data_IF_600047689534
#
_entry.id   IF_600047689534
#
_cell.length_a   1.000
_cell.length_b   1.000
_cell.length_c   1.000
_cell.angle_alpha   90.00
_cell.angle_beta   90.00
_cell.angle_gamma   90.00
#
_symmetry.space_group_name_H-M   'P 1'
#
loop_
_entity.id
_entity.type
_entity.pdbx_description
1 polymer ?
#
# COMPACT_ATOMS: atom_id res chain seq x y z
N UNK A 1 22.45 -18.46 -21.50
CA UNK A 1 20.55 -19.19 -21.46
C UNK A 1 20.36 -18.60 -22.78
N UNK A 2 19.68 -20.02 -23.34
CA UNK A 2 18.87 -19.83 -24.65
C UNK A 2 18.01 -18.77 -24.73
N UNK A 3 18.26 -18.12 -25.63
CA UNK A 3 17.12 -16.83 -25.60
C UNK A 3 15.77 -17.04 -25.62
N UNK A 4 15.74 -18.10 -26.06
CA UNK A 4 14.00 -18.50 -26.21
C UNK A 4 13.30 -18.92 -24.40
N UNK A 5 14.35 -19.13 -24.09
CA UNK A 5 13.97 -19.06 -22.53
C UNK A 5 13.89 -17.97 -21.99
N UNK A 6 14.69 -17.18 -22.26
CA UNK A 6 14.74 -15.89 -20.94
C UNK A 6 13.25 -15.20 -21.79
N UNK A 7 12.65 -15.42 -22.42
CA UNK A 7 11.68 -14.86 -23.43
C UNK A 7 10.10 -15.78 -22.49
N UNK A 8 10.04 -16.60 -22.27
CA UNK A 8 8.96 -17.50 -21.97
C UNK A 8 9.49 -16.99 -19.54
N UNK A 9 10.59 -16.98 -19.62
CA UNK A 9 10.50 -16.27 -18.47
C UNK A 9 10.14 -15.08 -17.70
N UNK A 10 10.13 -14.21 -18.61
CA UNK A 10 9.71 -12.54 -18.54
C UNK A 10 8.08 -12.99 -19.23
N UNK A 11 7.59 -13.60 -19.64
CA UNK A 11 5.92 -13.65 -19.98
C UNK A 11 5.68 -14.42 -19.04
N UNK A 12 6.39 -15.45 -18.03
CA UNK A 12 5.26 -15.86 -16.97
C UNK A 12 5.74 -15.12 -15.46
N UNK A 13 6.69 -14.56 -15.66
CA UNK A 13 7.07 -13.31 -14.04
C UNK A 13 5.78 -12.60 -14.77
N UNK A 14 5.57 -11.68 -15.77
CA UNK A 14 4.63 -10.73 -16.16
C UNK A 14 3.41 -11.46 -16.05
N UNK A 15 3.17 -12.68 -16.40
CA UNK A 15 1.68 -13.31 -15.92
C UNK A 15 1.59 -13.23 -14.14
N UNK A 16 2.10 -13.66 -13.82
CA UNK A 16 2.23 -13.49 -12.12
C UNK A 16 2.50 -11.87 -11.49
N UNK A 17 3.04 -10.99 -11.69
CA UNK A 17 2.73 -9.24 -11.88
C UNK A 17 1.39 -9.01 -11.87
N UNK A 18 0.62 -9.86 -12.87
CA UNK A 18 -0.91 -9.24 -13.15
C UNK A 18 -1.27 -9.79 -12.35
N UNK A 19 -1.53 -11.23 -12.33
CA UNK A 19 -2.45 -12.21 -11.10
C UNK A 19 -2.26 -11.96 -9.86
N UNK A 20 -1.09 -11.26 -9.48
CA UNK A 20 -0.92 -11.06 -8.07
C UNK A 20 -1.82 -9.62 -7.72
N UNK A 21 -1.70 -8.55 -8.39
CA UNK A 21 -2.32 -7.51 -8.11
C UNK A 21 -4.04 -7.53 -8.81
N UNK A 22 -4.10 -8.37 -9.62
CA UNK A 22 -6.04 -8.98 -9.19
C UNK A 22 -5.91 -9.25 -8.07
N UNK A 23 -5.57 -10.05 -7.50
CA UNK A 23 -5.84 -11.14 -6.18
C UNK A 23 -5.36 -9.94 -4.96
N UNK A 24 -4.67 -9.43 -5.14
CA UNK A 24 -4.28 -8.61 -3.90
C UNK A 24 -5.57 -6.83 -4.07
N UNK A 25 -5.67 -6.64 -4.76
CA UNK A 25 -7.11 -5.73 -5.36
C UNK A 25 -8.15 -6.01 -4.63
N UNK A 26 -8.91 -7.41 -5.15
CA UNK A 26 -9.67 -7.70 -5.09
C UNK A 26 -10.04 -8.53 -3.91
N UNK A 27 -8.70 -9.24 -2.79
CA UNK A 27 -8.77 -9.09 -1.63
C UNK A 27 -8.86 -8.23 -0.55
N UNK A 28 -8.00 -7.03 -0.99
CA UNK A 28 -8.14 -5.42 -0.15
C UNK A 28 -8.96 -5.18 -0.20
N UNK A 29 -9.67 -5.07 -1.24
CA UNK A 29 -10.76 -4.08 -1.62
C UNK A 29 -12.32 -5.04 -0.93
N UNK A 30 -12.16 -6.07 -0.92
CA UNK A 30 -13.35 -7.26 0.10
C UNK A 30 -12.92 -7.28 1.90
N UNK A 31 -11.85 -7.02 1.99
CA UNK A 31 -11.26 -6.84 3.82
C UNK A 31 -11.18 -5.71 3.96
N UNK A 32 -10.79 -4.59 3.52
CA UNK A 32 -10.74 -3.27 3.84
C UNK A 32 -11.27 -2.76 3.26
N UNK A 33 -12.80 -2.40 2.20
CA UNK A 33 -13.39 -1.82 2.14
C UNK A 33 -15.08 -2.42 2.30
N UNK A 34 -15.19 -3.88 2.23
CA UNK A 34 -16.88 -4.28 2.37
C UNK A 34 -16.61 -5.41 3.73
N UNK A 35 -15.69 -5.25 4.69
CA UNK A 35 -15.21 -5.83 5.86
C UNK A 35 -15.60 -4.78 6.94
N UNK A 36 -16.28 -5.16 7.79
CA UNK A 36 -16.68 -4.15 8.99
C UNK A 36 -15.87 -4.13 10.03
N UNK A 37 -15.14 -5.37 10.56
CA UNK A 37 -14.30 -5.94 11.25
C UNK A 37 -12.64 -4.84 11.71
N UNK A 38 -12.98 -3.56 12.37
CA UNK A 38 -12.56 -2.43 12.63
C UNK A 38 -10.84 -2.80 13.18
N UNK A 39 -11.14 -3.50 14.15
CA UNK A 39 -9.98 -3.95 15.18
C UNK A 39 -9.10 -5.02 14.13
N UNK A 40 -9.23 -5.64 13.02
CA UNK A 40 -8.50 -6.56 12.35
C UNK A 40 -7.94 -5.96 11.22
N UNK A 41 -8.57 -4.35 11.06
CA UNK A 41 -8.76 -3.61 9.49
C UNK A 41 -7.19 -3.19 10.52
N UNK A 42 -7.63 -2.19 11.60
CA UNK A 42 -6.51 -1.47 12.54
C UNK A 42 -4.93 -2.48 12.21
N UNK A 43 -5.33 -3.69 12.94
CA UNK A 43 -3.69 -4.62 12.63
C UNK A 43 -3.53 -5.02 11.59
N UNK A 44 -3.76 -5.39 10.63
CA UNK A 44 -3.62 -6.19 8.93
C UNK A 44 -3.47 -5.00 8.09
N UNK A 45 -4.23 -3.70 8.01
CA UNK A 45 -4.22 -3.23 6.88
C UNK A 45 -2.59 -2.43 6.99
N UNK A 46 -1.94 -2.47 8.03
CA UNK A 46 -0.10 -1.25 7.63
C UNK A 46 0.63 -2.45 6.86
N UNK A 47 0.09 -4.24 7.74
CA UNK A 47 0.74 -5.36 7.19
C UNK A 47 0.93 -5.53 5.66
N UNK A 48 -0.28 -5.28 5.20
CA UNK A 48 -1.05 -5.07 3.68
C UNK A 48 0.03 -4.18 3.07
N UNK A 49 -0.66 -3.20 3.24
CA UNK A 49 0.51 -1.93 2.18
C UNK A 49 1.99 -2.42 2.54
N UNK A 50 2.75 -2.94 3.77
CA UNK A 50 3.80 -3.63 3.59
C UNK A 50 4.40 -4.38 2.37
N UNK A 51 3.20 -4.95 2.53
CA UNK A 51 3.58 -6.87 1.22
C UNK A 51 3.31 -6.56 0.14
N UNK A 52 2.25 -5.25 0.16
CA UNK A 52 2.15 -4.37 -1.70
C UNK A 52 3.52 -4.27 -1.70
N UNK A 53 3.98 -3.14 -1.02
CA UNK A 53 5.30 -2.23 -1.27
C UNK A 53 6.66 -3.07 -1.89
N UNK A 54 6.22 -4.16 -0.67
CA UNK A 54 7.39 -5.16 -1.21
C UNK A 54 7.46 -5.94 -2.39
N UNK A 55 6.14 -6.31 -2.61
CA UNK A 55 5.90 -7.15 -3.92
C UNK A 55 6.23 -6.40 -5.04
N UNK A 56 5.17 -5.02 -5.32
CA UNK A 56 5.92 -3.96 -6.30
C UNK A 56 6.92 -3.88 -6.13
N UNK A 57 8.38 -3.22 -4.92
CA UNK A 57 9.74 -3.49 -5.56
C UNK A 57 10.13 -4.19 -6.24
N UNK A 58 9.66 -5.78 -5.87
CA UNK A 58 10.26 -7.00 -6.05
C UNK A 58 10.28 -7.60 -7.33
N UNK A 59 8.79 -7.53 -8.14
CA UNK A 59 8.37 -7.72 -9.07
C UNK A 59 8.65 -6.30 -10.53
N UNK A 60 9.06 -5.09 -9.97
CA UNK A 60 9.00 -4.18 -10.86
C UNK A 60 11.22 -3.90 -11.23
N UNK A 61 11.75 -4.66 -10.10
CA UNK A 61 13.01 -5.15 -10.21
C UNK A 61 13.12 -6.46 -11.25
N UNK A 62 12.30 -7.47 -11.11
CA UNK A 62 12.66 -8.14 -11.22
C UNK A 62 12.32 -8.53 -13.37
N UNK A 63 10.93 -7.46 -13.06
CA UNK A 63 10.74 -7.31 -14.74
C UNK A 63 12.20 -6.35 -15.28
N UNK A 64 12.31 -4.89 -14.34
CA UNK A 64 13.49 -4.46 -15.25
C UNK A 64 14.36 -4.81 -15.81
N UNK A 65 15.34 -5.37 -14.58
CA UNK A 65 16.33 -6.63 -14.87
C UNK A 65 16.32 -7.62 -16.06
N UNK A 66 15.06 -8.26 -16.00
CA UNK A 66 15.30 -9.10 -17.39
C UNK A 66 14.40 -8.28 -18.49
N UNK A 67 14.23 -7.10 -18.80
CA UNK A 67 13.81 -7.13 -20.07
C UNK A 67 14.51 -5.43 -20.47
N UNK A 68 15.61 -4.75 -19.20
CA UNK A 68 16.89 -4.18 -20.13
C UNK A 68 18.02 -5.24 -20.12
N UNK A 69 18.00 -6.53 -19.69
CA UNK A 69 19.25 -7.09 -20.08
C UNK A 69 19.98 -7.00 -19.05
N UNK A 70 20.53 -5.58 -18.37
CA UNK A 70 21.44 -4.92 -17.93
C UNK A 70 21.49 -4.86 -16.16
N UNK A 71 22.29 -5.19 -15.54
CA UNK A 71 22.29 -4.86 -14.09
C UNK A 71 22.48 -3.60 -13.60
N UNK A 72 23.04 -2.75 -15.22
CA UNK A 72 23.11 -1.38 -14.13
C UNK A 72 21.60 -0.77 -14.14
N UNK A 73 20.46 -1.04 -14.92
CA UNK A 73 19.33 -1.17 -14.18
C UNK A 73 18.54 -1.02 -12.29
N UNK A 74 19.02 -1.75 -11.66
CA UNK A 74 19.45 -1.36 -10.24
C UNK A 74 19.27 -0.68 -9.87
N UNK A 75 20.25 0.56 -10.35
CA UNK A 75 20.47 2.03 -9.97
C UNK A 75 18.80 2.89 -9.52
N UNK A 76 18.18 2.31 -10.22
CA UNK A 76 16.64 2.89 -10.28
C UNK A 76 16.00 2.62 -9.16
N UNK A 77 16.63 1.69 -8.33
CA UNK A 77 16.00 1.24 -6.70
C UNK A 77 16.58 2.45 -6.04
N UNK A 78 17.19 3.31 -6.04
CA UNK A 78 17.35 4.58 -4.86
C UNK A 78 16.20 5.29 -5.34
N UNK A 79 15.71 5.61 -6.50
CA UNK A 79 14.59 6.11 -6.72
C UNK A 79 13.02 5.58 -6.03
N UNK A 80 13.19 3.84 -6.59
CA UNK A 80 11.47 3.13 -6.48
C UNK A 80 11.58 2.82 -4.72
N UNK A 81 12.93 2.35 -3.96
CA UNK A 81 12.19 2.21 -2.83
C UNK A 81 12.04 3.39 -1.94
N UNK A 82 12.91 4.68 -2.01
CA UNK A 82 12.36 5.55 -1.09
C UNK A 82 11.00 6.03 -1.53
N UNK A 83 10.21 6.28 -3.09
CA UNK A 83 9.05 6.84 -3.34
C UNK A 83 8.22 5.43 -2.57
N UNK A 84 8.76 4.20 -2.68
CA UNK A 84 7.58 3.04 -2.35
C UNK A 84 7.51 2.88 -0.71
N UNK A 85 8.38 3.07 -0.10
CA UNK A 85 8.37 3.87 1.65
C UNK A 85 7.42 4.92 1.67
N UNK A 86 7.64 5.90 1.36
CA UNK A 86 7.20 7.28 1.34
C UNK A 86 5.07 6.91 1.09
N UNK A 87 4.91 5.98 -0.41
CA UNK A 87 3.28 6.39 -0.35
C UNK A 87 2.93 4.91 0.26
N UNK A 88 3.79 4.28 1.01
CA UNK A 88 3.41 3.18 1.79
C UNK A 88 2.80 3.81 3.46
N UNK A 89 3.87 4.72 3.61
CA UNK A 89 3.74 5.51 4.99
C UNK A 89 2.45 6.19 4.83
N UNK A 90 2.15 6.89 3.50
CA UNK A 90 0.92 8.06 3.40
C UNK A 90 -0.09 6.99 3.46
N UNK A 91 -0.16 6.50 3.01
CA UNK A 91 -1.63 5.19 2.81
C UNK A 91 -1.63 4.59 4.23
N UNK A 92 -0.52 4.61 4.92
CA UNK A 92 -0.90 4.04 6.71
C UNK A 92 -1.56 5.65 7.44
N UNK A 93 -0.57 6.09 7.22
CA UNK A 93 -0.93 7.81 8.11
C UNK A 93 -2.37 8.15 7.36
N UNK A 94 -3.00 8.32 6.42
CA UNK A 94 -3.61 9.41 6.06
C UNK A 94 -4.90 7.61 5.87
N UNK A 95 -5.23 6.60 6.10
CA UNK A 95 -6.32 5.76 6.13
C UNK A 95 -6.68 5.82 7.53
N UNK A 96 -7.99 5.78 7.64
CA UNK A 96 -8.94 5.59 9.17
C UNK A 96 -9.51 4.60 8.82
N UNK A 97 -10.03 4.16 9.67
CA UNK A 97 -11.62 3.21 10.20
C UNK A 97 -12.34 3.60 11.16
N UNK A 98 -13.74 4.21 10.68
CA UNK A 98 -14.30 4.39 11.92
C UNK A 98 -14.95 3.20 12.47
N UNK A 99 -15.13 3.73 13.67
CA UNK A 99 -15.46 2.12 15.48
C UNK A 99 -16.82 1.91 14.87
N UNK A 100 -17.78 3.20 14.60
CA UNK A 100 -18.95 2.60 14.43
C UNK A 100 -19.93 1.97 13.15
N UNK A 101 -19.61 2.69 12.12
CA UNK A 101 -19.92 2.04 10.96
C UNK A 101 -19.10 1.06 10.21
N UNK A 102 -17.73 0.78 10.68
CA UNK A 102 -16.78 0.09 9.74
C UNK A 102 -16.27 0.66 8.84
N UNK A 103 -16.49 1.89 8.34
CA UNK A 103 -16.16 2.57 7.25
C UNK A 103 -14.52 2.97 6.73
N UNK A 104 -14.08 2.22 6.05
CA UNK A 104 -12.52 3.38 5.71
C UNK A 104 -12.24 4.37 4.49
N UNK A 105 -11.69 5.28 5.65
CA UNK A 105 -11.74 6.78 4.96
C UNK A 105 -10.49 7.03 4.62
N UNK A 106 -10.04 7.71 3.67
CA UNK A 106 -8.73 8.45 2.98
C UNK A 106 -9.30 9.54 3.57
N UNK A 107 -8.07 10.06 4.07
CA UNK A 107 -8.04 11.53 4.55
C UNK A 107 -7.46 12.10 3.22
N UNK A 108 -8.00 12.64 2.55
CA UNK A 108 -7.38 13.85 0.97
C UNK A 108 -6.58 15.09 1.46
N UNK A 109 -7.03 15.80 2.28
CA UNK A 109 -6.59 16.51 3.28
C UNK A 109 -5.15 16.51 3.84
N UNK A 110 -4.55 16.96 3.50
CA UNK A 110 -2.79 16.62 4.28
C UNK A 110 -2.93 17.76 5.23
N UNK A 111 -3.62 18.86 5.49
CA UNK A 111 -3.43 19.65 6.35
C UNK A 111 -4.30 19.50 7.78
N UNK A 112 -5.54 19.43 7.02
CA UNK A 112 -6.61 18.92 7.91
C UNK A 112 -6.58 17.63 8.66
N UNK A 113 -6.60 17.35 9.99
CA UNK A 113 -7.06 15.57 10.57
C UNK A 113 -8.60 15.64 10.39
N UNK A 114 -9.05 14.52 9.63
CA UNK A 114 -10.30 13.82 9.66
C UNK A 114 -10.89 13.83 11.28
N UNK A 115 -11.48 14.61 11.39
CA UNK A 115 -12.23 14.35 12.93
C UNK A 115 -13.34 13.65 12.74
N UNK A 116 -14.29 13.88 11.84
CA UNK A 116 -15.42 12.67 11.51
C UNK A 116 -15.78 12.11 10.22
N UNK A 117 -16.34 11.12 10.33
CA UNK A 117 -16.74 10.04 9.31
C UNK A 117 -17.71 10.49 8.82
N UNK A 118 -16.87 10.33 7.37
CA UNK A 118 -17.78 11.04 6.20
C UNK A 118 -19.47 9.98 5.47
N UNK A 119 -19.78 9.00 6.35
CA UNK A 119 -20.65 7.81 5.94
C UNK A 119 -21.77 7.83 7.19
N UNK A 120 -21.18 7.92 8.24
CA UNK A 120 -22.06 7.86 9.49
C UNK A 120 -21.92 9.17 10.68
N UNK A 121 -20.37 10.23 10.62
CA UNK A 121 -21.03 11.23 11.45
C UNK A 121 -20.73 11.35 12.58
N UNK A 122 -20.15 10.13 12.77
CA UNK A 122 -19.52 9.56 14.34
C UNK A 122 -18.05 10.14 14.19
N UNK A 123 -17.34 10.37 15.65
CA UNK A 123 -15.93 11.60 15.43
C UNK A 123 -15.24 9.56 15.31
N UNK A 124 -13.49 10.24 14.34
CA UNK A 124 -13.02 9.04 14.76
C UNK A 124 -11.99 9.42 15.60
N UNK A 125 -11.54 8.11 16.36
CA UNK A 125 -10.48 8.15 17.16
C UNK A 125 -9.19 8.77 16.34
N UNK A 126 -9.24 10.20 17.47
CA UNK A 126 -8.07 10.75 17.27
C UNK A 126 -6.97 10.05 17.11
N UNK A 127 -5.89 10.11 16.75
CA UNK A 127 -4.23 9.53 17.21
C UNK A 127 -4.28 11.01 17.87
N UNK A 128 -3.54 10.26 18.82
CA UNK A 128 -3.86 11.04 20.01
C UNK A 128 -2.65 12.82 19.77
N UNK A 129 -3.02 13.51 19.65
CA UNK A 129 -2.35 14.78 19.33
C UNK A 129 -1.37 14.31 19.83
N UNK A 130 -0.22 14.90 18.94
CA UNK A 130 1.46 14.93 19.38
C UNK A 130 1.30 16.30 20.62
N UNK A 131 1.24 15.84 21.73
CA UNK A 131 1.03 16.37 23.13
C UNK A 131 1.46 18.01 23.12
N UNK A 132 0.54 19.09 22.22
CA UNK A 132 0.66 20.61 22.64
C UNK A 132 0.91 21.24 23.81
N UNK A 133 0.58 20.53 24.82
CA UNK A 133 0.78 20.69 26.05
C UNK A 133 1.94 20.53 27.05
N UNK A 134 3.09 20.19 25.97
CA UNK A 134 4.71 20.63 26.53
C UNK A 134 5.27 21.93 26.09
N UNK A 135 3.99 23.19 25.76
CA UNK A 135 5.00 24.51 25.32
C UNK A 135 4.38 25.72 25.98
N UNK A 136 3.46 25.21 27.27
CA UNK A 136 2.98 26.36 28.05
C UNK A 136 3.66 26.28 29.20
#
# INVERSE_FOLDING_TARGET
MKPDTAKILEGIVTACFFGTWVVLGIGGFLVFYLGRDVAFKRKWFPRYILLVGVLFVLFSTTLMVLSSRSLGALGMLVFVIPATALISYLNIKFTYFCNQCGATLHNQNWLNPMRFCSKCGAELDAKPKLRDDLLE
#
